data_IF_886187327275
#
_entry.id   IF_886187327275
#
_cell.length_a   1.000
_cell.length_b   1.000
_cell.length_c   1.000
_cell.angle_alpha   90.00
_cell.angle_beta   90.00
_cell.angle_gamma   90.00
#
_symmetry.space_group_name_H-M   'P 1'
#
loop_
_entity.id
_entity.type
_entity.pdbx_description
1 polymer ?
#
# COMPACT_ATOMS: atom_id res chain seq x y z
N UNK A 1 10.43 -27.90 15.84
CA UNK A 1 10.64 -27.88 16.93
C UNK A 1 9.81 -27.32 18.05
N UNK A 2 8.90 -26.32 17.95
CA UNK A 2 8.05 -25.82 18.43
C UNK A 2 6.65 -26.98 19.61
N UNK A 3 6.61 -27.49 18.10
CA UNK A 3 5.00 -28.42 18.37
C UNK A 3 5.67 -29.42 19.93
N UNK A 4 6.61 -29.54 20.52
CA UNK A 4 7.17 -30.84 21.10
C UNK A 4 7.05 -30.11 22.42
N UNK A 5 6.72 -29.00 23.34
CA UNK A 5 6.89 -28.50 24.51
C UNK A 5 5.70 -28.16 24.74
N UNK A 6 4.45 -28.87 24.49
CA UNK A 6 3.15 -28.43 25.04
C UNK A 6 2.38 -29.57 25.54
N UNK A 7 3.14 -30.75 25.90
CA UNK A 7 2.38 -31.63 26.16
C UNK A 7 2.21 -32.25 27.82
N UNK A 8 2.86 -30.94 28.66
CA UNK A 8 3.25 -31.36 29.93
C UNK A 8 3.03 -30.43 31.15
N UNK A 9 1.79 -29.37 30.36
CA UNK A 9 0.91 -28.78 31.87
C UNK A 9 -0.64 -29.30 32.09
N UNK A 10 -0.59 -30.01 33.74
CA UNK A 10 -2.15 -30.30 33.88
C UNK A 10 -2.88 -28.72 33.69
N UNK A 11 -4.16 -29.36 33.13
CA UNK A 11 -5.29 -28.37 33.58
C UNK A 11 -6.71 -28.79 34.20
N UNK A 12 -7.14 -27.03 34.99
CA UNK A 12 -7.93 -27.91 36.10
C UNK A 12 -9.10 -28.43 35.49
N UNK A 13 -9.98 -29.19 36.22
CA UNK A 13 -11.15 -30.45 35.95
C UNK A 13 -12.14 -30.09 35.38
N UNK A 14 -12.45 -30.50 33.97
CA UNK A 14 -13.81 -30.24 33.42
C UNK A 14 -13.57 -29.33 32.15
N UNK A 15 -12.23 -29.75 31.01
CA UNK A 15 -12.00 -29.48 29.88
C UNK A 15 -11.17 -30.41 29.26
N UNK A 16 -11.00 -31.85 29.60
CA UNK A 16 -10.46 -33.12 28.91
C UNK A 16 -10.79 -33.13 27.64
N UNK A 17 -12.09 -32.43 27.46
CA UNK A 17 -12.36 -32.53 25.94
C UNK A 17 -12.69 -31.30 25.20
N UNK A 18 -12.39 -30.18 25.26
CA UNK A 18 -11.83 -29.40 24.76
C UNK A 18 -10.41 -29.81 24.07
N UNK A 19 -9.59 -30.25 24.67
CA UNK A 19 -8.32 -30.57 23.44
C UNK A 19 -8.42 -31.54 22.19
N UNK A 20 -9.61 -32.68 22.09
CA UNK A 20 -9.56 -32.95 21.07
C UNK A 20 -10.40 -32.43 19.62
N UNK A 21 -11.22 -31.07 20.59
CA UNK A 21 -11.93 -30.42 19.08
C UNK A 21 -11.17 -29.18 18.91
N UNK A 22 -10.35 -28.51 20.29
CA UNK A 22 -9.20 -27.78 19.09
C UNK A 22 -8.52 -28.29 18.60
N UNK A 23 -7.74 -29.33 18.80
CA UNK A 23 -6.95 -29.91 18.15
C UNK A 23 -7.34 -30.38 16.88
N UNK A 24 -8.16 -30.87 16.69
CA UNK A 24 -9.17 -31.22 15.28
C UNK A 24 -9.61 -30.14 14.63
N UNK A 25 -9.97 -29.36 15.73
CA UNK A 25 -10.17 -27.58 14.49
C UNK A 25 -8.85 -27.33 14.08
N UNK A 26 -7.86 -26.87 14.53
CA UNK A 26 -6.65 -26.80 14.46
C UNK A 26 -5.80 -27.76 13.45
N UNK A 27 -6.10 -28.65 13.11
CA UNK A 27 -5.54 -29.44 12.37
C UNK A 27 -6.30 -29.35 10.71
N UNK A 28 -7.97 -29.12 10.83
CA UNK A 28 -8.58 -28.28 9.61
C UNK A 28 -8.83 -27.13 9.66
N UNK A 29 -7.80 -26.25 10.72
CA UNK A 29 -8.22 -24.76 10.36
C UNK A 29 -6.49 -24.18 10.46
N UNK A 30 -5.59 -24.87 10.28
CA UNK A 30 -4.30 -24.18 10.57
C UNK A 30 -3.82 -22.53 10.57
N UNK A 31 -4.60 -22.01 9.83
CA UNK A 31 -4.21 -20.75 10.12
C UNK A 31 -5.03 -19.90 10.88
N UNK A 32 -6.39 -19.94 11.14
CA UNK A 32 -7.17 -19.92 12.98
C UNK A 32 -6.85 -20.38 14.11
N UNK A 33 -6.02 -21.22 13.95
CA UNK A 33 -5.65 -21.72 14.81
C UNK A 33 -4.24 -21.13 15.60
N UNK A 34 -3.78 -20.87 14.73
CA UNK A 34 -2.59 -20.04 14.81
C UNK A 34 -2.90 -18.70 15.45
N UNK A 35 -3.60 -17.96 15.02
CA UNK A 35 -4.40 -16.62 15.33
C UNK A 35 -5.09 -17.08 17.12
N UNK A 36 -5.85 -17.71 17.33
CA UNK A 36 -6.37 -18.24 18.41
C UNK A 36 -5.29 -18.09 19.76
N UNK A 37 -3.93 -18.84 19.53
CA UNK A 37 -3.67 -19.27 20.34
C UNK A 37 -1.81 -18.38 20.21
N UNK A 38 -1.58 -17.51 19.41
CA UNK A 38 -0.65 -16.62 19.26
C UNK A 38 -0.65 -14.87 18.90
N UNK A 39 -2.72 -15.00 18.44
CA UNK A 39 -2.86 -13.64 17.83
C UNK A 39 -2.60 -13.61 16.92
N UNK A 40 -3.24 -12.89 15.89
CA UNK A 40 -2.77 -12.03 14.71
C UNK A 40 -1.87 -11.37 14.92
N UNK A 41 -0.69 -11.37 14.83
CA UNK A 41 0.50 -9.98 15.10
C UNK A 41 -0.16 -8.64 14.41
N UNK A 42 -0.96 -7.54 15.25
CA UNK A 42 -1.10 -6.84 14.27
C UNK A 42 -0.33 -5.72 13.71
N UNK A 43 -1.30 -5.40 12.14
CA UNK A 43 -0.35 -4.80 11.40
C UNK A 43 0.56 -3.71 11.59
N UNK A 44 0.15 -3.01 12.60
CA UNK A 44 1.44 -1.92 13.86
C UNK A 44 2.65 -2.51 14.04
N UNK A 45 2.85 -4.12 14.04
CA UNK A 45 4.29 -4.46 14.76
C UNK A 45 4.64 -5.46 13.79
N UNK A 46 4.03 -5.72 12.18
CA UNK A 46 4.84 -5.94 11.26
C UNK A 46 5.58 -4.77 10.13
N UNK A 47 6.88 -5.36 10.18
CA UNK A 47 8.08 -3.93 9.54
C UNK A 47 7.53 -3.93 8.48
N UNK A 48 7.45 -2.33 7.84
CA UNK A 48 7.51 -2.03 6.33
C UNK A 48 9.06 -2.70 5.64
N UNK A 49 8.51 -2.94 4.26
CA UNK A 49 10.03 -3.02 3.50
C UNK A 49 10.12 -2.66 2.28
N UNK A 50 11.20 -1.91 2.55
CA UNK A 50 11.53 -1.24 1.72
C UNK A 50 12.73 -1.99 0.25
N UNK A 51 11.61 -2.02 -1.01
CA UNK A 51 12.57 -2.73 -2.19
C UNK A 51 13.33 -2.10 -3.01
N UNK A 52 14.15 -1.66 -3.02
CA UNK A 52 15.23 -0.71 -3.84
C UNK A 52 15.28 -1.19 -5.31
N UNK A 53 14.77 0.00 -6.09
CA UNK A 53 14.92 -0.36 -7.04
C UNK A 53 14.05 -0.83 -8.41
N UNK A 54 13.43 -1.51 -7.49
CA UNK A 54 11.75 -1.94 -7.85
C UNK A 54 11.67 -1.49 -9.60
N UNK A 55 10.89 -0.70 -9.34
CA UNK A 55 11.11 0.06 -11.07
C UNK A 55 12.45 0.76 -11.39
N UNK A 56 12.72 0.75 -12.75
CA UNK A 56 13.91 0.93 -13.71
C UNK A 56 13.35 2.16 -13.87
N UNK A 57 14.50 2.93 -14.47
CA UNK A 57 14.28 4.38 -14.63
C UNK A 57 13.25 4.45 -16.23
N UNK A 58 12.86 3.12 -16.84
CA UNK A 58 12.19 3.57 -17.69
C UNK A 58 10.68 3.04 -17.61
N UNK A 59 10.31 1.77 -16.60
CA UNK A 59 9.60 1.21 -16.37
C UNK A 59 8.79 3.15 -15.12
N UNK A 60 9.27 3.56 -14.31
CA UNK A 60 9.31 5.30 -13.79
C UNK A 60 8.55 5.97 -14.97
N UNK A 61 9.18 5.88 -15.98
CA UNK A 61 8.35 6.72 -17.61
C UNK A 61 7.32 6.17 -17.59
N UNK A 62 7.14 5.14 -17.65
CA UNK A 62 5.89 4.37 -18.17
C UNK A 62 4.54 4.75 -17.44
N UNK A 63 4.87 4.50 -16.11
CA UNK A 63 4.01 5.70 -14.70
C UNK A 63 3.57 6.63 -15.23
N UNK A 64 4.76 7.44 -15.63
CA UNK A 64 4.32 8.74 -15.94
C UNK A 64 3.58 9.33 -17.35
N UNK A 65 4.26 8.12 -18.28
CA UNK A 65 3.20 8.32 -19.71
C UNK A 65 1.66 7.73 -19.21
N UNK A 66 1.58 6.73 -18.72
CA UNK A 66 0.12 5.89 -18.42
C UNK A 66 -0.93 7.06 -17.79
N UNK A 67 -0.29 8.21 -16.71
CA UNK A 67 -0.47 9.01 -16.03
C UNK A 67 -1.09 9.96 -16.64
N UNK A 68 0.18 10.71 -18.07
CA UNK A 68 -0.39 11.46 -19.11
C UNK A 68 -1.64 11.26 -20.37
N UNK A 69 -1.39 9.92 -20.13
CA UNK A 69 -2.41 9.33 -21.38
C UNK A 69 -3.90 9.09 -20.46
N UNK A 70 -3.85 9.24 -19.64
CA UNK A 70 -5.07 9.10 -18.89
C UNK A 70 -5.65 10.06 -18.88
N UNK A 71 -4.53 11.13 -18.23
CA UNK A 71 -4.85 12.31 -17.88
C UNK A 71 -5.58 13.49 -18.93
N UNK A 72 -5.22 12.76 -20.46
CA UNK A 72 -5.71 13.68 -21.98
C UNK A 72 -7.32 13.60 -21.97
N UNK A 73 -7.61 12.42 -21.67
CA UNK A 73 -8.95 11.62 -21.48
C UNK A 73 -9.66 12.12 -20.59
N UNK A 74 -9.30 12.90 -19.25
CA UNK A 74 -10.16 13.47 -18.65
C UNK A 74 -11.14 15.26 -18.98
N UNK A 75 -11.90 14.98 -19.07
CA UNK A 75 -12.33 16.44 -19.31
C UNK A 75 -12.03 17.21 -18.50
N UNK A 76 -11.48 18.53 -18.75
CA UNK A 76 -11.14 19.51 -18.23
C UNK A 76 -12.05 19.61 -16.55
N UNK A 77 -12.45 19.12 -15.37
CA UNK A 77 -12.82 19.19 -14.55
C UNK A 77 -12.36 20.52 -14.10
N UNK A 78 -13.45 21.45 -14.58
CA UNK A 78 -13.51 22.90 -14.01
C UNK A 78 -12.41 22.98 -12.82
N UNK A 79 -11.42 24.01 -13.62
CA UNK A 79 -10.13 24.09 -12.65
C UNK A 79 -10.57 24.43 -11.28
N UNK A 80 -10.06 23.25 -10.29
CA UNK A 80 -10.66 23.51 -9.46
C UNK A 80 -10.09 24.76 -8.21
N UNK A 81 -10.36 25.74 -8.13
CA UNK A 81 -10.11 26.68 -8.08
C UNK A 81 -9.10 26.79 -6.55
N UNK A 82 -9.84 26.05 -5.78
CA UNK A 82 -9.13 25.79 -4.62
C UNK A 82 -7.51 25.07 -4.61
N UNK A 83 -7.23 24.12 -5.60
CA UNK A 83 -5.99 23.62 -5.97
C UNK A 83 -4.75 25.19 -6.26
N UNK A 84 -3.77 24.27 -5.92
CA UNK A 84 -2.77 25.22 -5.81
C UNK A 84 -2.39 25.55 -7.54
N UNK A 85 -1.75 26.70 -7.53
CA UNK A 85 -1.27 26.56 -8.92
C UNK A 85 -0.55 25.29 -10.06
N UNK A 86 0.29 24.87 -9.04
CA UNK A 86 1.28 23.55 -9.70
C UNK A 86 0.17 22.47 -9.86
N UNK A 87 -1.18 22.23 -9.07
CA UNK A 87 -1.84 21.13 -9.32
C UNK A 87 -2.49 21.14 -10.24
N UNK A 88 -3.65 22.66 -10.68
CA UNK A 88 -4.54 22.80 -11.44
C UNK A 88 -3.75 22.40 -12.96
N UNK A 89 -2.91 22.12 -13.53
CA UNK A 89 -2.05 21.56 -14.83
C UNK A 89 -2.17 20.43 -14.49
N UNK A 90 -2.10 19.51 -13.35
CA UNK A 90 -1.58 18.03 -12.97
C UNK A 90 -3.04 17.35 -13.40
N UNK A 91 -3.29 16.51 -13.95
CA UNK A 91 -4.10 15.55 -14.69
C UNK A 91 -4.61 14.62 -13.15
N UNK A 92 -5.71 14.91 -12.66
CA UNK A 92 -6.17 13.88 -11.63
C UNK A 92 -8.08 13.29 -11.57
N UNK A 93 -8.12 12.72 -10.84
CA UNK A 93 -9.78 12.43 -10.66
C UNK A 93 -10.57 12.86 -9.66
N UNK A 94 -8.99 13.05 -8.25
CA UNK A 94 -9.88 13.36 -7.16
C UNK A 94 -8.83 14.41 -6.64
N UNK A 95 -8.76 15.41 -5.99
CA UNK A 95 -8.20 16.33 -4.58
C UNK A 95 -8.75 15.90 -3.35
N UNK A 96 -7.04 15.99 -2.88
CA UNK A 96 -7.77 15.35 -1.38
C UNK A 96 -7.37 16.81 -0.58
N UNK A 97 -6.32 17.47 -0.96
CA UNK A 97 -6.23 19.32 -0.69
C UNK A 97 -5.87 19.97 -1.78
N UNK A 98 -5.65 21.21 -1.36
CA UNK A 98 -4.89 22.34 -2.50
C UNK A 98 -3.58 21.66 -2.83
N UNK A 99 -2.90 21.12 -2.10
CA UNK A 99 -1.51 20.57 -2.60
C UNK A 99 -1.40 19.14 -2.87
N UNK A 100 -2.78 18.38 -2.76
CA UNK A 100 -2.46 16.60 -3.07
C UNK A 100 -3.78 16.47 -3.49
N UNK A 101 -3.60 15.76 -5.20
CA UNK A 101 -4.15 15.07 -5.91
C UNK A 101 -3.88 13.68 -6.03
N UNK A 102 -4.49 12.87 -6.84
CA UNK A 102 -4.52 11.63 -7.30
C UNK A 102 -5.23 11.58 -8.37
N UNK A 103 -4.47 10.74 -9.15
CA UNK A 103 -5.30 10.02 -10.87
C UNK A 103 -5.32 8.52 -10.23
N UNK A 104 -6.49 7.81 -10.97
CA UNK A 104 -6.90 6.29 -10.93
C UNK A 104 -6.30 6.19 -12.29
N UNK A 105 -5.10 5.51 -12.08
CA UNK A 105 -4.38 4.36 -13.17
C UNK A 105 -5.16 3.28 -13.27
N UNK A 106 -6.08 2.66 -12.25
CA UNK A 106 -6.88 1.34 -12.17
C UNK A 106 -7.81 1.65 -12.89
N UNK A 107 -8.73 2.72 -13.45
CA UNK A 107 -9.74 2.74 -13.53
C UNK A 107 -10.32 2.61 -14.99
N UNK A 108 -11.43 1.65 -15.35
CA UNK A 108 -11.06 0.99 -16.41
C UNK A 108 -10.31 -0.17 -16.71
N UNK A 109 -9.77 -0.46 -15.86
CA UNK A 109 -8.77 -1.63 -15.67
C UNK A 109 -7.16 -1.22 -16.65
N UNK A 110 -7.45 0.45 -16.97
CA UNK A 110 -6.12 0.91 -17.58
C UNK A 110 -4.77 0.55 -17.60
N UNK A 111 -4.09 0.66 -16.33
CA UNK A 111 -2.64 0.15 -16.04
C UNK A 111 -2.54 -1.62 -16.58
N UNK A 112 -3.98 -1.84 -16.08
CA UNK A 112 -3.45 -3.68 -16.52
C UNK A 112 -3.17 -3.93 -17.87
N UNK A 113 -4.19 -3.08 -18.86
CA UNK A 113 -4.23 -3.69 -20.17
C UNK A 113 -3.18 -2.79 -21.00
N UNK A 114 -3.23 -1.77 -20.47
CA UNK A 114 -1.79 -1.03 -21.28
C UNK A 114 -0.45 -1.34 -20.95
N UNK A 115 0.21 -1.77 -20.03
CA UNK A 115 1.21 -2.00 -19.58
C UNK A 115 0.90 -2.94 -18.20
N UNK A 116 0.83 -4.52 -19.08
CA UNK A 116 0.41 -5.48 -18.46
C UNK A 116 1.74 -6.28 -17.64
N UNK A 117 2.58 -6.33 -18.21
CA UNK A 117 4.03 -6.68 -18.16
C UNK A 117 4.63 -5.88 -16.62
N UNK A 118 4.50 -4.23 -16.55
CA UNK A 118 4.59 -3.60 -15.27
C UNK A 118 3.78 -4.12 -14.42
N UNK A 119 2.59 -4.08 -14.79
CA UNK A 119 1.16 -4.24 -13.50
C UNK A 119 2.06 -5.84 -13.09
N UNK A 120 1.83 -6.93 -13.85
CA UNK A 120 2.41 -7.84 -13.42
C UNK A 120 3.59 -8.24 -12.64
N UNK A 121 4.74 -7.45 -12.75
CA UNK A 121 5.74 -6.98 -11.56
C UNK A 121 5.53 -6.39 -10.86
N UNK A 122 4.17 -5.66 -10.66
CA UNK A 122 4.11 -4.59 -8.87
C UNK A 122 3.38 -5.92 -8.24
N UNK A 123 2.48 -6.76 -9.20
CA UNK A 123 1.68 -7.40 -8.22
C UNK A 123 2.74 -8.67 -7.89
N UNK A 124 3.56 -9.22 -8.65
CA UNK A 124 4.33 -10.02 -8.13
C UNK A 124 4.98 -9.84 -7.01
N UNK A 125 6.13 -8.42 -7.07
CA UNK A 125 6.52 -8.39 -5.81
C UNK A 125 6.00 -8.29 -5.00
N UNK A 126 4.79 -7.56 -4.70
CA UNK A 126 4.09 -7.57 -3.44
C UNK A 126 3.36 -9.00 -3.20
N UNK A 127 3.06 -9.88 -3.98
CA UNK A 127 2.69 -11.23 -3.22
C UNK A 127 3.51 -12.31 -2.53
N UNK A 128 5.29 -11.76 -3.43
CA UNK A 128 6.06 -12.99 -3.19
C UNK A 128 6.92 -12.41 -2.06
N UNK A 129 7.09 -11.19 -1.33
CA UNK A 129 7.99 -10.88 -0.44
C UNK A 129 7.21 -12.20 1.00
N UNK A 130 8.62 -12.28 1.47
CA UNK A 130 8.83 -13.70 2.60
C UNK A 130 8.55 -13.03 4.02
N UNK A 131 7.51 -13.57 4.54
CA UNK A 131 7.41 -13.52 5.93
C UNK A 131 5.99 -13.69 5.65
N UNK A 132 5.32 -13.10 6.76
CA UNK A 132 3.57 -13.06 7.06
C UNK A 132 3.12 -11.78 6.42
N UNK A 133 3.27 -11.77 5.17
CA UNK A 133 2.75 -10.03 4.40
C UNK A 133 1.37 -10.32 4.24
N UNK A 134 1.02 -11.64 3.87
CA UNK A 134 -0.38 -11.74 3.61
C UNK A 134 -0.53 -13.50 4.16
N UNK A 135 -1.97 -14.17 3.73
CA UNK A 135 -1.98 -15.21 3.58
C UNK A 135 -1.94 -15.42 2.42
N UNK A 136 -0.72 -16.67 1.91
CA UNK A 136 -0.49 -17.03 0.56
C UNK A 136 -1.70 -17.64 -0.33
N UNK A 137 -2.41 -18.52 0.40
CA UNK A 137 -4.09 -18.65 -0.06
C UNK A 137 -4.80 -17.93 -0.54
N UNK A 138 -5.14 -16.74 -0.12
CA UNK A 138 -6.08 -15.59 -0.23
C UNK A 138 -5.42 -14.86 -1.79
N UNK A 139 -5.98 -14.82 -2.78
CA UNK A 139 -6.31 -14.41 -4.18
C UNK A 139 -6.09 -12.96 -3.99
N UNK A 140 -5.30 -12.38 -3.87
CA UNK A 140 -5.51 -10.32 -3.72
C UNK A 140 -5.59 -10.10 -4.93
N UNK A 141 -6.39 -9.45 -5.26
CA UNK A 141 -6.71 -8.56 -6.43
C UNK A 141 -6.17 -7.05 -6.64
N UNK A 142 -6.23 -6.47 -7.46
CA UNK A 142 -5.86 -4.63 -7.22
C UNK A 142 -7.16 -4.33 -6.87
N UNK A 143 -6.82 -3.46 -5.74
CA UNK A 143 -7.66 -2.46 -5.00
C UNK A 143 -7.83 -1.03 -5.88
N UNK A 144 -6.67 -0.47 -6.00
CA UNK A 144 -6.52 0.29 -6.76
C UNK A 144 -5.03 0.61 -6.95
N UNK A 145 -5.17 1.37 -8.22
CA UNK A 145 -3.64 1.94 -8.64
C UNK A 145 -3.73 3.50 -8.64
N UNK A 146 -3.05 4.31 -7.92
CA UNK A 146 -2.91 6.07 -8.02
C UNK A 146 -1.73 6.33 -8.35
N UNK A 147 -1.73 7.15 -9.28
CA UNK A 147 -0.55 8.12 -9.10
C UNK A 147 -1.18 9.50 -7.97
N UNK A 148 -0.03 9.35 -7.27
CA UNK A 148 -0.25 10.95 -6.10
C UNK A 148 0.38 12.03 -6.70
N UNK A 149 0.60 12.92 -6.85
CA UNK A 149 1.19 14.24 -6.60
C UNK A 149 0.85 15.37 -5.97
N UNK A 150 1.80 15.79 -5.13
CA UNK A 150 2.10 16.56 -3.80
C UNK A 150 2.64 17.89 -4.39
N UNK A 151 2.46 18.62 -4.23
CA UNK A 151 2.98 20.05 -3.93
C UNK A 151 3.46 20.61 -3.13
N UNK A 152 4.07 21.86 -2.70
CA UNK A 152 4.89 22.13 -1.77
C UNK A 152 3.49 22.89 -1.16
N UNK A 153 3.99 22.56 0.26
CA UNK A 153 2.88 22.15 1.70
C UNK A 153 1.49 20.61 1.78
N UNK A 154 1.95 20.19 0.95
CA UNK A 154 0.99 19.15 0.34
C UNK A 154 1.95 18.05 1.32
N UNK A 155 0.83 17.20 2.35
CA UNK A 155 1.13 15.76 2.65
C UNK A 155 0.25 15.18 2.77
N UNK A 156 0.07 13.95 3.69
CA UNK A 156 -1.12 13.37 4.89
C UNK A 156 -0.66 12.96 6.29
N UNK A 157 -0.70 13.78 7.09
CA UNK A 157 -0.42 14.07 8.32
C UNK A 157 -1.74 13.68 9.08
N UNK A 158 -2.55 12.12 8.81
CA UNK A 158 -3.59 12.10 9.60
C UNK A 158 -2.99 11.58 10.78
N UNK A 159 -3.34 11.67 12.18
CA UNK A 159 -2.87 10.53 13.26
C UNK A 159 -3.70 9.24 13.32
N UNK A 160 -3.10 8.24 12.88
CA UNK A 160 -3.77 6.67 13.24
C UNK A 160 -4.23 6.74 11.63
N UNK A 161 -3.85 7.04 10.34
CA UNK A 161 -4.32 7.07 9.03
C UNK A 161 -3.81 5.41 8.40
N UNK A 162 -4.94 4.80 7.96
CA UNK A 162 -4.77 3.31 7.52
C UNK A 162 -5.37 3.40 6.94
N UNK A 163 -5.45 2.69 5.63
CA UNK A 163 -5.80 1.55 4.34
C UNK A 163 -6.82 1.39 4.89
N UNK A 164 -7.71 1.06 4.40
CA UNK A 164 -8.72 0.80 4.80
C UNK A 164 -9.72 -0.26 3.87
N UNK A 165 -9.90 -1.84 4.27
CA UNK A 165 -10.25 -2.41 2.92
C UNK A 165 -9.06 -3.87 2.16
N UNK A 166 -8.09 -2.65 2.44
CA UNK A 166 -6.77 -3.64 1.60
C UNK A 166 -6.53 -4.32 2.34
N UNK A 167 -5.50 -5.32 2.00
CA UNK A 167 -4.68 -6.22 2.78
C UNK A 167 -2.84 -5.61 2.55
N UNK A 168 -2.46 -5.78 1.59
CA UNK A 168 -1.27 -5.00 1.48
C UNK A 168 -1.41 -3.40 0.47
N UNK A 169 -0.59 -2.73 0.70
CA UNK A 169 -0.32 -1.48 0.19
C UNK A 169 1.29 -1.34 -0.10
N UNK A 170 1.56 -0.90 -1.62
CA UNK A 170 2.72 -0.54 -1.77
C UNK A 170 3.10 0.97 -2.27
N UNK A 171 3.74 1.99 -1.97
CA UNK A 171 4.18 3.24 -2.55
C UNK A 171 5.71 3.26 -3.03
N UNK A 172 5.72 3.58 -4.27
CA UNK A 172 6.89 3.76 -5.03
C UNK A 172 6.78 5.21 -6.03
N UNK A 173 8.44 5.34 -5.22
CA UNK A 173 8.63 6.62 -5.28
C UNK A 173 8.68 7.25 -6.73
N UNK A 174 8.28 8.07 -7.34
CA UNK A 174 8.48 8.26 -8.93
C UNK A 174 9.20 9.55 -9.41
N UNK A 175 9.02 10.38 -8.43
CA UNK A 175 10.40 11.85 -8.60
C UNK A 175 11.55 11.41 -8.13
N UNK A 176 12.28 12.47 -8.45
CA UNK A 176 13.60 12.27 -7.95
C UNK A 176 14.41 13.62 -8.16
N UNK A 177 14.91 13.33 -6.60
CA UNK A 177 15.40 14.88 -5.99
C UNK A 177 16.06 15.66 -6.98
N UNK A 178 16.71 15.24 -7.67
CA UNK A 178 18.29 15.63 -8.36
C UNK A 178 17.33 16.52 -9.52
N UNK A 179 15.79 16.17 -9.50
CA UNK A 179 15.57 16.67 -11.23
C UNK A 179 14.01 17.57 -11.09
N UNK A 180 13.67 17.24 -9.39
CA UNK A 180 12.25 17.64 -9.13
C UNK A 180 12.67 18.67 -7.95
N UNK A 181 13.80 19.00 -7.21
CA UNK A 181 14.50 19.63 -6.47
C UNK A 181 13.54 19.39 -4.91
N UNK A 182 12.54 17.54 -5.14
CA UNK A 182 12.33 17.61 -4.04
C UNK A 182 12.89 17.55 -2.73
N UNK A 183 12.16 18.15 -2.12
CA UNK A 183 12.69 18.05 -0.22
C UNK A 183 11.14 18.17 0.71
N UNK A 184 11.39 17.34 1.64
CA UNK A 184 10.49 16.43 2.28
C UNK A 184 9.65 15.63 1.85
N UNK A 185 8.48 15.32 2.22
CA UNK A 185 7.86 14.10 1.72
C UNK A 185 7.61 12.84 1.51
N UNK A 186 8.34 12.01 2.61
CA UNK A 186 8.83 10.98 3.14
C UNK A 186 7.67 9.72 3.61
N UNK A 187 7.63 8.79 2.75
CA UNK A 187 6.62 8.30 3.74
C UNK A 187 7.30 7.42 4.80
N UNK A 188 5.94 7.82 5.98
CA UNK A 188 6.76 7.37 7.50
C UNK A 188 5.35 6.19 7.85
N UNK A 189 5.96 5.77 8.14
CA UNK A 189 4.89 4.22 9.00
C UNK A 189 5.27 4.62 10.56
N UNK A 190 4.55 3.33 11.54
CA UNK A 190 4.79 3.83 12.89
C UNK A 190 4.45 2.30 13.58
N UNK A 191 5.50 2.12 14.01
CA UNK A 191 5.96 1.01 15.29
C UNK A 191 6.41 1.29 16.42
N UNK A 192 5.30 1.02 17.24
CA UNK A 192 5.64 0.60 18.82
C UNK A 192 5.20 2.13 19.22
N UNK A 193 4.57 2.47 18.44
CA UNK A 193 4.42 4.16 18.62
C UNK A 193 5.06 5.16 18.21
N UNK A 194 6.16 4.79 17.86
CA UNK A 194 7.21 5.89 17.05
C UNK A 194 7.19 6.21 15.44
N UNK A 195 7.49 6.86 15.24
CA UNK A 195 7.65 7.13 13.77
C UNK A 195 8.80 6.70 13.47
N UNK A 196 8.61 6.23 11.85
CA UNK A 196 9.70 5.26 11.29
C UNK A 196 9.57 5.78 10.05
N UNK A 197 10.50 6.94 9.82
CA UNK A 197 10.94 7.51 8.36
C UNK A 197 11.37 6.60 7.09
N UNK A 198 11.14 6.78 6.07
CA UNK A 198 11.54 5.60 4.72
C UNK A 198 12.40 6.66 3.97
N UNK A 199 13.54 6.40 3.77
CA UNK A 199 13.80 7.46 2.34
C UNK A 199 14.06 6.45 1.31
N UNK A 200 13.49 7.02 0.43
CA UNK A 200 13.32 6.57 -0.68
C UNK A 200 13.81 6.83 -1.73
N UNK A 201 14.77 6.46 -2.70
CA UNK A 201 15.12 6.76 -4.25
C UNK A 201 14.05 6.51 -5.07
N UNK A 202 14.46 7.62 -6.12
CA UNK A 202 13.67 7.12 -7.43
C UNK A 202 13.13 5.32 -7.72
N UNK A 203 12.27 4.96 -7.84
CA UNK A 203 11.97 3.50 -8.05
C UNK A 203 11.95 2.81 -7.10
N UNK A 204 12.58 3.14 -6.11
CA UNK A 204 12.42 2.30 -4.65
C UNK A 204 10.94 2.57 -4.24
N UNK A 205 10.37 1.13 -3.85
CA UNK A 205 8.68 1.20 -3.19
C UNK A 205 9.13 0.38 -1.60
N UNK A 206 8.17 0.94 -0.98
CA UNK A 206 7.57 0.51 0.78
C UNK A 206 6.66 -0.18 0.13
N UNK A 207 6.48 -1.72 1.01
CA UNK A 207 5.44 -2.26 1.14
C UNK A 207 5.04 -2.22 2.65
N UNK A 208 4.13 -2.61 3.31
CA UNK A 208 3.45 -2.64 3.88
C UNK A 208 1.79 -3.09 4.59
N UNK A 209 1.81 -3.58 5.42
CA UNK A 209 -0.01 -4.18 5.70
C UNK A 209 -0.40 -3.16 6.21
N UNK A 210 -1.81 -3.08 4.78
CA UNK A 210 -2.53 -1.72 4.50
C UNK A 210 -3.35 -0.99 6.14
N UNK A 211 -3.46 -2.39 7.24
CA UNK A 211 -4.23 -2.12 8.45
C UNK A 211 -2.43 -1.16 8.97
N UNK A 212 -1.67 -0.90 8.93
CA UNK A 212 -0.55 -0.48 9.38
C UNK A 212 -0.59 1.03 9.24
N UNK A 213 -0.44 2.02 10.28
CA UNK A 213 -0.23 3.13 10.26
C UNK A 213 0.34 3.99 9.48
N UNK A 214 0.31 4.87 8.81
CA UNK A 214 1.36 5.50 7.85
C UNK A 214 0.67 6.69 7.60
N UNK A 215 1.54 7.44 6.78
CA UNK A 215 1.57 8.97 6.30
C UNK A 215 2.84 9.56 5.05
N UNK A 216 2.36 10.77 5.05
CA UNK A 216 2.99 11.28 4.12
C UNK A 216 3.71 12.72 4.11
N UNK A 217 5.06 12.90 5.39
CA UNK A 217 5.21 13.80 5.13
C UNK A 217 5.06 15.04 4.30
N UNK A 218 5.16 16.24 5.08
CA UNK A 218 5.02 17.97 3.90
C UNK A 218 6.27 17.52 2.94
N UNK A 219 5.47 18.22 2.08
CA UNK A 219 6.39 18.45 1.51
C UNK A 219 7.41 20.07 1.09
N UNK A 220 8.71 20.16 1.55
CA UNK A 220 9.26 21.49 1.59
C UNK A 220 9.80 22.41 0.09
N UNK A 221 9.77 21.44 -0.47
CA UNK A 221 10.25 22.07 -1.98
C UNK A 221 10.13 20.70 -3.34
N UNK A 222 10.14 21.59 -3.98
CA UNK A 222 9.63 20.59 -5.40
C UNK A 222 8.22 20.40 -5.87
N UNK A 223 7.96 18.70 -6.41
CA UNK A 223 7.05 18.04 -6.19
C UNK A 223 7.41 16.46 -6.25
N UNK A 224 6.54 15.85 -5.18
CA UNK A 224 6.45 14.65 -4.83
C UNK A 224 5.54 13.81 -5.82
N UNK A 225 6.21 12.93 -6.38
CA UNK A 225 5.22 11.96 -7.20
C UNK A 225 5.28 10.49 -6.98
N UNK A 226 3.94 9.67 -6.80
CA UNK A 226 4.31 8.39 -6.60
C UNK A 226 3.45 7.12 -6.84
N UNK A 227 3.52 5.86 -7.39
CA UNK A 227 2.33 4.73 -7.30
C UNK A 227 1.79 4.38 -6.16
N UNK A 228 1.17 4.51 -6.14
CA UNK A 228 0.21 3.91 -4.57
C UNK A 228 -0.60 2.70 -5.96
N UNK A 229 -0.28 1.53 -5.03
CA UNK A 229 -1.09 0.07 -5.33
C UNK A 229 -1.27 -0.43 -4.00
N UNK A 230 -3.00 -0.86 -3.92
CA UNK A 230 -3.63 -1.59 -2.57
C UNK A 230 -3.76 -2.77 -3.46
N UNK A 231 -3.55 -3.98 -2.65
CA UNK A 231 -4.78 -5.60 -2.88
C UNK A 231 -5.43 -5.81 -1.75
N UNK A 232 -5.98 -6.19 -2.26
CA UNK A 232 -7.53 -6.76 -1.21
C UNK A 232 -8.10 -7.87 -1.64
N UNK A 233 -8.91 -8.59 -0.64
CA UNK A 233 -10.07 -10.23 -0.87
C UNK A 233 -11.16 -9.28 -1.66
N UNK A 234 -11.17 -9.30 -3.23
CA UNK A 234 -11.98 -8.74 -4.20
C UNK A 234 -11.83 -9.75 -5.23
N UNK A 235 -13.00 -8.63 -6.40
CA UNK A 235 -12.73 -8.56 -7.52
C UNK A 235 -11.90 -7.91 -7.92
N UNK A 236 -10.86 -7.27 -9.05
CA UNK A 236 -10.49 -6.43 -9.16
C UNK A 236 -11.23 -5.45 -9.99
N UNK A 237 -11.24 -4.19 -8.78
CA UNK A 237 -11.50 -2.79 -8.47
C UNK A 237 -10.85 -2.21 -10.20
N UNK A 238 -11.82 -1.54 -11.20
CA UNK A 238 -11.66 -0.73 -12.13
C UNK A 238 -12.52 0.74 -12.08
N UNK A 239 -13.09 1.17 -11.33
CA UNK A 239 -13.95 2.18 -10.90
C UNK A 239 -13.32 3.32 -10.60
N UNK A 240 -13.17 3.17 -9.46
CA UNK A 240 -12.43 4.75 -8.04
C UNK A 240 -12.61 3.67 -6.75
N UNK A 241 -11.88 5.03 -6.23
CA UNK A 241 -10.91 4.42 -4.73
C UNK A 241 -12.17 3.50 -4.00
N UNK A 242 -13.47 3.84 -4.08
CA UNK A 242 -14.78 3.76 -3.23
C UNK A 242 -15.05 2.33 -3.53
N UNK A 243 -14.42 1.83 -4.25
CA UNK A 243 -15.67 -0.08 -4.82
C UNK A 243 -14.45 -0.88 -4.55
#
# INVERSE_FOLDING_TARGET
MALQYMAEAPLPPGLEGAQDWARDYAAANPSEAFELLFGRPSPETLPALVIPQLLSPEEVKQCFSAGSEVGSSIEPFATSSWLCAALRATPHDIGYSGEHVALYLHKGGYLQTKQPALCDKLLHSMRRQPGNWGDPALALQVRCIELHTYAVGGGLLEPGHRDNGSKLSMSVLLSDAATTGLEGGQIVTWSGGEPVVHELRRGDALLFHSGKAHNVATVTSGMRQSLVIELWVGPTNTKDRES
#
